data_IF_049798043720
#
_entry.id   IF_049798043720
#
_cell.length_a   1.000
_cell.length_b   1.000
_cell.length_c   1.000
_cell.angle_alpha   90.00
_cell.angle_beta   90.00
_cell.angle_gamma   90.00
#
_symmetry.space_group_name_H-M   'P 1'
#
loop_
_entity.id
_entity.type
_entity.pdbx_description
1 polymer ?
#
# COMPACT_ATOMS: atom_id res chain seq x y z
N UNK A 1 -4.00 15.84 -4.16
CA UNK A 1 -3.09 15.59 -2.78
C UNK A 1 -3.45 16.26 -1.76
N UNK A 2 -2.97 18.06 -1.65
CA UNK A 2 -3.46 19.01 -0.73
C UNK A 2 -4.62 18.74 -0.20
N UNK A 3 -6.00 18.88 -1.00
CA UNK A 3 -6.86 19.04 -0.70
C UNK A 3 -7.46 17.62 0.69
N UNK A 4 -7.15 16.81 0.02
CA UNK A 4 -6.88 15.35 0.55
C UNK A 4 -6.09 15.43 1.87
N UNK A 5 -5.57 15.95 1.79
CA UNK A 5 -4.32 16.63 3.45
C UNK A 5 -4.94 17.35 4.29
N UNK A 6 -5.86 18.15 3.66
CA UNK A 6 -6.84 19.05 4.84
C UNK A 6 -7.57 18.55 5.16
N UNK A 7 -8.27 17.95 4.66
CA UNK A 7 -9.63 17.30 4.96
C UNK A 7 -9.19 16.58 6.18
N UNK A 8 -8.60 16.08 6.84
CA UNK A 8 -8.29 15.24 7.60
C UNK A 8 -7.69 15.62 8.93
N UNK A 9 -7.84 15.49 10.12
CA UNK A 9 -8.00 15.76 11.33
C UNK A 9 -6.59 14.92 11.95
N UNK A 10 -5.11 15.48 11.62
CA UNK A 10 -4.07 14.81 11.76
C UNK A 10 -3.78 14.73 13.10
N UNK A 11 -3.99 16.11 14.14
CA UNK A 11 -3.57 15.40 15.44
C UNK A 11 -4.57 16.05 15.88
N UNK A 12 -5.67 14.49 16.37
CA UNK A 12 -6.88 14.92 17.22
C UNK A 12 -6.55 15.25 18.33
N UNK A 13 -7.37 16.20 19.02
CA UNK A 13 -7.27 15.88 20.58
C UNK A 13 -7.02 15.32 21.15
N UNK A 14 -7.84 14.14 21.08
CA UNK A 14 -7.87 12.90 22.09
C UNK A 14 -6.49 12.10 22.15
N UNK A 15 -5.56 12.49 20.84
CA UNK A 15 -4.43 12.11 20.99
C UNK A 15 -3.54 12.12 21.97
N UNK A 16 -2.81 11.72 22.59
CA UNK A 16 -1.64 12.30 23.37
C UNK A 16 -0.53 13.22 23.16
N UNK A 17 -0.29 14.38 23.48
CA UNK A 17 0.58 14.91 23.28
C UNK A 17 1.89 14.69 22.49
N UNK A 18 2.31 13.46 23.22
CA UNK A 18 3.72 13.30 22.30
C UNK A 18 3.38 12.31 21.34
N UNK A 19 1.90 12.20 20.95
CA UNK A 19 1.86 11.46 19.46
C UNK A 19 1.20 12.76 18.90
N UNK A 20 0.74 14.07 19.60
CA UNK A 20 0.21 14.46 18.17
C UNK A 20 1.30 15.41 17.52
N UNK A 21 2.30 15.56 18.17
CA UNK A 21 3.60 16.11 17.20
C UNK A 21 4.01 15.18 16.37
N UNK A 22 4.08 13.94 16.06
CA UNK A 22 4.41 12.68 15.55
C UNK A 22 3.33 12.98 14.30
N UNK A 23 2.03 13.06 14.49
CA UNK A 23 1.19 13.07 13.64
C UNK A 23 1.25 14.23 12.59
N UNK A 24 1.33 15.12 13.62
CA UNK A 24 1.44 16.68 12.93
C UNK A 24 2.64 16.68 11.77
N UNK A 25 3.51 15.74 11.59
CA UNK A 25 4.74 16.01 10.67
C UNK A 25 4.42 15.28 9.74
N UNK A 26 3.11 14.17 9.64
CA UNK A 26 3.10 13.22 8.75
C UNK A 26 2.69 14.06 7.02
N UNK A 27 1.71 14.94 7.45
CA UNK A 27 1.20 15.99 6.06
C UNK A 27 2.64 16.32 5.24
N UNK A 28 3.56 16.98 5.96
CA UNK A 28 4.51 17.46 5.33
C UNK A 28 5.50 16.32 4.72
N UNK A 29 5.72 15.37 5.05
CA UNK A 29 6.16 14.32 4.57
C UNK A 29 5.47 13.54 3.79
N UNK A 30 4.19 13.25 3.38
CA UNK A 30 3.90 12.81 2.43
C UNK A 30 4.15 14.03 1.13
N UNK A 31 3.90 14.88 1.25
CA UNK A 31 3.96 15.68 0.39
C UNK A 31 5.50 15.91 -0.20
N UNK A 32 6.28 16.10 0.93
CA UNK A 32 7.41 15.70 0.26
C UNK A 32 8.25 14.45 -0.10
N UNK A 33 7.12 13.10 0.12
CA UNK A 33 7.96 12.29 -0.58
C UNK A 33 7.27 11.97 -2.16
N UNK A 34 5.75 12.47 -2.42
CA UNK A 34 5.40 13.11 -3.79
C UNK A 34 6.43 13.77 -4.54
N UNK A 35 7.35 14.40 -3.98
CA UNK A 35 7.99 15.09 -4.67
C UNK A 35 9.59 14.68 -4.69
N UNK A 36 9.92 13.46 -4.09
CA UNK A 36 11.28 13.37 -3.70
C UNK A 36 11.99 12.75 -4.61
N UNK A 37 13.15 13.48 -5.02
CA UNK A 37 14.06 13.56 -6.25
C UNK A 37 14.46 12.29 -6.66
N UNK A 38 14.99 11.55 -5.70
CA UNK A 38 15.82 10.40 -5.43
C UNK A 38 15.03 9.39 -4.65
N UNK A 39 15.14 8.25 -5.05
CA UNK A 39 15.08 6.77 -4.61
C UNK A 39 15.37 6.93 -2.42
N UNK A 40 16.63 7.36 -2.16
CA UNK A 40 17.28 7.76 -0.86
C UNK A 40 16.18 8.25 -0.18
N UNK A 41 15.86 9.79 -0.42
CA UNK A 41 15.32 10.83 -0.06
C UNK A 41 13.77 9.96 -0.10
N UNK A 42 13.18 9.21 -0.62
CA UNK A 42 12.22 9.05 -1.19
C UNK A 42 11.40 8.03 0.23
N UNK A 43 12.57 7.13 0.09
CA UNK A 43 12.92 6.15 1.70
C UNK A 43 12.92 6.81 2.91
N UNK A 44 13.47 7.58 3.00
CA UNK A 44 14.00 8.80 4.37
C UNK A 44 12.25 8.99 4.87
N UNK A 45 11.59 9.58 3.64
CA UNK A 45 10.49 10.41 4.16
C UNK A 45 9.36 9.04 4.74
N UNK A 46 9.51 7.77 3.69
CA UNK A 46 8.65 6.91 4.17
C UNK A 46 9.25 6.43 5.66
N UNK A 47 10.10 6.43 5.91
CA UNK A 47 10.48 6.22 7.22
C UNK A 47 9.96 6.65 8.33
N UNK A 48 10.01 8.17 8.15
CA UNK A 48 9.26 9.27 9.05
C UNK A 48 7.91 8.72 9.09
N UNK A 49 7.03 8.79 7.83
CA UNK A 49 5.59 8.32 7.69
C UNK A 49 5.41 6.68 8.21
N UNK A 50 6.36 5.76 7.82
CA UNK A 50 6.00 4.50 8.74
C UNK A 50 5.79 4.46 10.00
N UNK A 51 7.52 5.06 10.39
CA UNK A 51 7.10 5.01 11.95
C UNK A 51 6.24 6.00 12.57
N UNK A 52 4.79 6.34 12.03
CA UNK A 52 3.97 7.09 12.91
C UNK A 52 2.13 6.20 12.29
N UNK A 53 2.06 5.70 11.21
CA UNK A 53 0.79 5.37 10.74
C UNK A 53 1.30 3.93 10.97
N UNK A 54 2.35 2.99 10.77
CA UNK A 54 2.57 1.45 11.06
C UNK A 54 3.54 1.23 12.07
N UNK A 55 3.48 1.27 13.40
CA UNK A 55 4.26 1.02 13.69
C UNK A 55 4.80 -0.87 14.38
N UNK A 56 5.68 -1.08 14.41
CA UNK A 56 6.16 -2.57 14.35
C UNK A 56 5.42 -3.64 13.68
N UNK A 57 4.89 -2.78 12.30
CA UNK A 57 3.87 -3.64 10.77
C UNK A 57 2.37 -3.63 11.80
N UNK A 58 2.00 -2.81 12.57
CA UNK A 58 0.50 -2.32 12.98
C UNK A 58 0.16 -1.01 12.42
N UNK A 59 -0.88 -1.21 11.91
CA UNK A 59 -1.80 0.17 11.60
C UNK A 59 -2.02 0.98 12.44
N UNK A 60 -1.63 2.08 12.68
CA UNK A 60 -1.76 2.98 14.05
C UNK A 60 -3.07 4.16 13.26
N UNK A 61 -3.92 4.84 14.52
CA UNK A 61 -4.49 5.83 14.11
C UNK A 61 -3.71 6.42 12.67
N UNK A 62 -4.67 6.99 11.94
CA UNK A 62 -3.90 8.20 11.11
C UNK A 62 -3.37 7.08 10.00
N UNK A 63 -3.39 5.88 9.65
CA UNK A 63 -3.07 5.01 8.56
C UNK A 63 -4.32 5.49 7.62
N UNK A 64 -5.40 5.23 7.18
CA UNK A 64 -6.29 4.89 6.74
C UNK A 64 -5.86 6.67 5.46
N UNK A 65 -6.25 7.63 6.80
CA UNK A 65 -5.63 8.90 6.21
C UNK A 65 -4.40 9.31 5.45
N UNK A 66 -3.65 8.57 5.54
CA UNK A 66 -2.36 8.29 5.15
C UNK A 66 -2.70 7.54 3.97
N UNK A 67 -2.72 6.30 3.57
CA UNK A 67 -3.44 5.35 2.40
C UNK A 67 -4.31 6.87 1.91
N UNK A 68 -5.19 7.39 1.60
CA UNK A 68 -5.95 8.28 1.09
C UNK A 68 -4.80 9.55 0.32
N UNK A 69 -4.30 9.86 1.33
CA UNK A 69 -3.13 10.78 0.71
C UNK A 69 -2.14 10.38 -0.42
N UNK A 70 -1.61 8.96 0.49
CA UNK A 70 -0.93 8.22 -0.78
C UNK A 70 -1.33 8.42 -2.02
N UNK A 71 -2.49 7.60 -1.46
CA UNK A 71 -3.39 7.17 -3.16
C UNK A 71 -3.90 8.24 -3.81
N UNK A 72 -4.15 9.59 -3.67
CA UNK A 72 -4.21 11.05 -4.46
C UNK A 72 -2.75 11.67 -4.71
N UNK A 73 -1.57 11.44 -4.14
CA UNK A 73 -0.22 11.79 -4.39
C UNK A 73 0.04 11.47 -5.76
N UNK A 74 -0.31 9.58 -5.75
CA UNK A 74 0.36 8.73 -6.75
C UNK A 74 0.32 9.60 -8.00
N UNK A 75 -0.84 10.92 -8.76
CA UNK A 75 -1.03 11.40 -9.52
C UNK A 75 -0.08 12.31 -9.95
N UNK A 76 0.39 12.87 -9.09
CA UNK A 76 1.71 13.78 -8.98
C UNK A 76 2.94 13.42 -8.44
N UNK A 77 2.94 11.97 -8.57
CA UNK A 77 4.28 11.68 -7.60
C UNK A 77 5.33 11.58 -8.97
N UNK A 78 7.06 11.99 -8.70
CA UNK A 78 7.52 11.78 -9.47
C UNK A 78 7.81 9.96 -9.15
N UNK A 79 8.46 9.61 -10.47
CA UNK A 79 9.22 8.45 -10.33
C UNK A 79 9.66 7.59 -9.38
N UNK A 80 10.87 8.23 -8.53
CA UNK A 80 10.98 7.52 -7.03
C UNK A 80 9.83 7.63 -5.91
N UNK A 81 9.83 8.69 -5.78
CA UNK A 81 7.90 8.88 -5.14
C UNK A 81 6.90 7.80 -5.11
N UNK A 82 6.53 7.44 -6.60
CA UNK A 82 5.45 7.04 -6.79
C UNK A 82 6.31 5.51 -6.86
N UNK A 83 6.84 4.86 -6.77
CA UNK A 83 7.58 3.53 -6.28
C UNK A 83 7.47 3.12 -5.05
N UNK A 84 7.95 4.02 -4.33
CA UNK A 84 7.82 4.04 -3.01
C UNK A 84 6.50 4.01 -2.42
N UNK A 85 5.88 4.88 -2.76
CA UNK A 85 4.75 5.22 -2.40
C UNK A 85 3.57 3.64 -2.67
N UNK A 86 4.11 2.85 -4.04
CA UNK A 86 3.38 1.80 -4.38
C UNK A 86 3.69 0.47 -3.26
N UNK A 87 5.22 0.60 -2.82
CA UNK A 87 5.66 -0.19 -1.86
C UNK A 87 4.89 -0.02 -0.20
N UNK A 88 4.79 0.86 -0.17
CA UNK A 88 4.10 1.74 1.60
C UNK A 88 2.24 1.42 1.63
N UNK A 89 1.68 1.52 0.09
CA UNK A 89 0.44 1.26 0.55
C UNK A 89 0.38 -0.19 0.71
N UNK A 90 1.22 -1.11 -0.57
CA UNK A 90 1.12 -2.46 -0.79
C UNK A 90 1.25 -3.21 1.35
N UNK A 91 2.44 -2.04 1.67
CA UNK A 91 2.71 -2.94 3.27
C UNK A 91 1.48 -2.25 4.36
N UNK A 92 1.22 -1.18 3.88
CA UNK A 92 -0.44 -1.08 5.26
C UNK A 92 -1.80 -1.68 4.40
N UNK A 93 -1.69 -1.32 3.14
CA UNK A 93 -2.94 -2.29 2.79
C UNK A 93 -2.99 -3.92 3.00
N UNK A 94 -2.14 -4.69 3.25
CA UNK A 94 -2.03 -6.06 3.56
C UNK A 94 -1.37 -5.86 4.91
N UNK A 95 -1.13 -5.20 5.45
CA UNK A 95 -0.99 -5.63 6.76
C UNK A 95 -1.84 -6.42 7.94
N UNK A 96 -1.83 -7.17 8.44
CA UNK A 96 -2.83 -7.67 9.42
C UNK A 96 -2.75 -7.04 10.67
N UNK A 97 -3.92 -7.23 11.36
CA UNK A 97 -4.46 -6.78 12.45
C UNK A 97 -3.50 -7.50 13.29
N UNK A 98 -2.64 -6.23 13.98
CA UNK A 98 -1.95 -6.70 15.16
C UNK A 98 -2.33 -6.46 16.70
N UNK A 99 -2.13 -6.88 17.92
CA UNK A 99 -2.52 -7.36 19.32
C UNK A 99 -3.09 -5.83 19.65
N UNK A 100 -2.81 -4.61 19.25
CA UNK A 100 -2.69 -3.28 19.36
C UNK A 100 -3.86 -2.60 18.34
N UNK A 101 -4.43 -3.84 17.19
CA UNK A 101 -5.22 -3.47 16.20
C UNK A 101 -6.88 -3.45 16.72
N UNK A 102 -7.27 -2.75 18.18
CA UNK A 102 -7.98 -2.91 18.33
C UNK A 102 -9.35 -1.80 18.30
N UNK A 103 -8.94 -0.93 17.44
CA UNK A 103 -9.88 -0.02 17.07
C UNK A 103 -10.78 -0.74 15.46
N UNK A 104 -12.23 -1.15 16.01
CA UNK A 104 -12.80 -1.17 14.99
C UNK A 104 -12.94 -0.48 13.88
N UNK A 105 -13.15 -1.17 13.06
CA UNK A 105 -13.14 -0.46 11.50
C UNK A 105 -11.78 -0.05 10.91
N UNK A 106 -10.78 0.54 11.61
CA UNK A 106 -9.54 1.17 11.22
C UNK A 106 -9.19 -0.08 9.85
N UNK A 107 -9.17 -1.28 10.10
CA UNK A 107 -8.66 -2.04 8.94
C UNK A 107 -9.43 -1.98 7.73
N UNK A 108 -10.67 -2.06 7.82
CA UNK A 108 -11.60 -1.52 6.81
C UNK A 108 -11.32 -0.20 6.08
N UNK A 109 -11.26 0.35 6.77
CA UNK A 109 -11.08 2.17 5.86
C UNK A 109 -9.98 2.18 5.23
N UNK A 110 -8.83 1.49 6.00
CA UNK A 110 -7.54 1.27 5.35
C UNK A 110 -7.54 0.54 3.59
N UNK A 111 -8.16 0.15 3.86
CA UNK A 111 -9.00 -1.54 2.93
C UNK A 111 -9.30 -0.91 1.57
N UNK A 112 -10.47 0.26 1.93
CA UNK A 112 -11.57 0.85 1.51
C UNK A 112 -10.47 2.01 0.58
N UNK A 113 -9.78 2.55 1.25
CA UNK A 113 -8.41 3.87 0.66
C UNK A 113 -7.37 2.70 -0.45
N UNK A 114 -7.27 2.13 0.08
CA UNK A 114 -6.14 1.26 -1.21
C UNK A 114 -7.13 0.46 -2.37
N UNK A 115 -8.22 0.17 -1.89
CA UNK A 115 -8.90 -0.11 -3.20
C UNK A 115 -9.12 0.66 -4.31
N UNK A 116 -9.37 2.13 -3.42
CA UNK A 116 -9.41 2.87 -3.88
C UNK A 116 -8.56 3.60 -5.08
N UNK A 117 -7.27 3.14 -4.68
CA UNK A 117 -6.41 3.22 -5.67
C UNK A 117 -6.40 2.19 -6.92
N UNK A 118 -7.17 1.41 -7.31
CA UNK A 118 -7.34 0.38 -8.49
C UNK A 118 -6.72 1.01 -9.64
N UNK A 119 -7.64 2.48 -10.00
CA UNK A 119 -7.41 2.35 -11.51
C UNK A 119 -6.00 3.42 -11.68
N UNK A 120 -5.38 3.25 -10.90
CA UNK A 120 -4.10 3.69 -11.05
C UNK A 120 -2.85 2.71 -10.84
N UNK A 121 -3.27 2.03 -10.19
CA UNK A 121 -2.35 0.36 -9.97
C UNK A 121 -2.26 -0.66 -11.48
N UNK A 122 -3.88 -0.19 -11.97
CA UNK A 122 -3.92 -0.61 -13.62
C UNK A 122 -3.14 0.48 -14.29
N UNK A 123 -3.11 1.40 -14.28
CA UNK A 123 -2.27 2.19 -15.02
C UNK A 123 -0.94 2.17 -14.88
N UNK A 124 0.09 1.90 -13.93
CA UNK A 124 1.26 2.12 -13.54
C UNK A 124 1.80 0.43 -13.69
N UNK A 125 0.74 -0.41 -13.60
CA UNK A 125 1.24 -1.28 -14.57
C UNK A 125 1.23 -1.63 -15.92
N UNK A 126 0.72 -1.16 -16.65
CA UNK A 126 0.82 -0.93 -18.05
C UNK A 126 2.40 0.46 -18.57
N UNK A 127 1.80 1.49 -17.50
CA UNK A 127 2.86 2.32 -18.05
C UNK A 127 4.14 2.41 -17.08
N UNK A 128 3.81 2.23 -15.61
CA UNK A 128 4.99 2.55 -15.16
C UNK A 128 6.63 1.76 -15.13
N UNK A 129 7.77 2.07 -14.37
CA UNK A 129 8.67 1.36 -14.68
C UNK A 129 9.09 -0.17 -13.59
N UNK A 130 9.58 -0.83 -14.50
CA UNK A 130 9.74 -2.26 -13.86
C UNK A 130 9.60 -2.61 -12.32
N UNK A 131 10.08 -1.79 -11.95
CA UNK A 131 9.70 -1.83 -10.23
C UNK A 131 8.41 -1.19 -9.88
N UNK A 132 7.62 0.01 -10.61
CA UNK A 132 6.25 0.01 -10.17
C UNK A 132 5.07 -1.22 -10.28
N UNK A 133 5.49 -1.90 -11.43
CA UNK A 133 4.71 -2.71 -12.43
C UNK A 133 4.75 -3.99 -10.91
N UNK A 134 5.77 -4.21 -10.08
CA UNK A 134 5.81 -5.64 -9.54
C UNK A 134 5.18 -4.89 -8.28
N UNK A 135 5.21 -4.03 -7.86
CA UNK A 135 4.19 -3.13 -6.78
C UNK A 135 2.79 -3.11 -7.11
N UNK A 136 2.43 -3.05 -8.12
CA UNK A 136 0.71 -2.41 -8.75
C UNK A 136 0.43 -4.22 -8.91
N UNK A 137 1.41 -4.91 -9.23
CA UNK A 137 1.28 -6.84 -9.02
C UNK A 137 0.57 -7.22 -8.17
N UNK A 138 1.18 -6.79 -6.73
CA UNK A 138 1.41 -7.09 -5.46
C UNK A 138 0.14 -6.29 -4.90
N UNK A 139 -0.48 -5.03 -5.31
CA UNK A 139 -1.67 -3.97 -5.16
C UNK A 139 -2.85 -4.11 -5.55
N UNK A 140 -2.77 -4.87 -6.67
CA UNK A 140 -3.86 -5.22 -7.53
C UNK A 140 -4.72 -6.68 -7.01
N UNK A 141 -3.53 -7.40 -7.05
CA UNK A 141 -3.99 -9.07 -5.34
C UNK A 141 -4.74 -7.91 -4.43
N UNK A 142 -3.65 -7.47 -3.80
CA UNK A 142 -4.44 -6.85 -2.06
C UNK A 142 -6.05 -6.53 -2.50
N UNK A 143 -6.09 -5.94 -3.78
CA UNK A 143 -7.25 -5.39 -3.85
C UNK A 143 -8.75 -6.22 -3.96
N UNK A 144 -7.96 -7.46 -5.16
CA UNK A 144 -8.82 -8.59 -5.53
C UNK A 144 -8.95 -9.22 -4.41
N UNK A 145 -8.51 -9.20 -3.05
CA UNK A 145 -8.53 -10.28 -2.18
C UNK A 145 -9.58 -9.24 -0.97
N UNK A 146 -9.15 -8.08 -1.04
CA UNK A 146 -10.54 -7.38 -0.45
C UNK A 146 -11.93 -6.77 -0.95
N UNK A 147 -12.08 -6.24 -2.36
CA UNK A 147 -13.18 -6.84 -2.84
C UNK A 147 -13.24 -7.93 -4.11
N UNK A 148 -13.60 -8.81 -4.26
CA UNK A 148 -13.58 -9.90 -4.90
C UNK A 148 -13.96 -9.76 -6.62
N UNK A 149 -14.74 -8.74 -6.59
CA UNK A 149 -15.47 -8.30 -7.49
C UNK A 149 -14.78 -7.98 -8.90
N UNK A 150 -13.25 -7.23 -8.41
CA UNK A 150 -12.26 -7.06 -9.16
C UNK A 150 -11.56 -8.49 -9.67
N UNK A 151 -11.45 -9.23 -9.51
CA UNK A 151 -11.16 -10.31 -9.82
C UNK A 151 -11.13 -10.45 -11.28
N UNK A 152 -12.01 -10.78 -11.98
CA UNK A 152 -11.98 -10.53 -13.49
C UNK A 152 -10.82 -10.29 -13.77
N UNK A 153 -10.80 -8.82 -13.39
CA UNK A 153 -10.13 -7.20 -14.03
C UNK A 153 -8.72 -7.23 -13.93
N UNK A 154 -8.47 -8.00 -12.27
CA UNK A 154 -7.32 -8.40 -12.06
C UNK A 154 -6.29 -9.37 -13.10
N UNK A 155 -7.36 -10.86 -13.04
CA UNK A 155 -7.22 -11.66 -14.40
C UNK A 155 -6.70 -11.21 -15.56
N UNK A 156 -7.52 -10.20 -15.97
CA UNK A 156 -7.26 -9.81 -17.62
C UNK A 156 -6.34 -9.09 -17.56
N UNK A 157 -5.66 -7.92 -16.37
CA UNK A 157 -4.39 -6.91 -16.76
C UNK A 157 -3.30 -8.09 -16.24
N UNK A 158 -3.18 -9.12 -15.50
CA UNK A 158 -2.36 -9.95 -15.12
C UNK A 158 -1.95 -10.97 -16.55
N UNK A 159 -2.96 -11.08 -17.53
CA UNK A 159 -2.96 -11.79 -18.73
C UNK A 159 -2.12 -11.19 -19.85
N UNK A 160 -2.21 -9.33 -19.43
CA UNK A 160 -1.68 -8.59 -20.55
C UNK A 160 -0.19 -8.10 -19.75
N UNK A 161 -0.02 -8.51 -18.26
CA UNK A 161 1.50 -7.88 -18.21
C UNK A 161 2.36 -9.36 -18.32
N UNK A 162 1.89 -10.48 -18.35
CA UNK A 162 2.74 -11.37 -18.50
C UNK A 162 3.33 -11.27 -19.87
N UNK A 163 2.81 -10.75 -20.95
CA UNK A 163 3.33 -10.74 -22.22
C UNK A 163 3.98 -10.13 -22.47
N UNK A 164 4.90 -9.17 -21.07
CA UNK A 164 6.29 -8.03 -20.89
C UNK A 164 6.67 -9.30 -20.70
N UNK A 165 7.00 -10.35 -20.30
CA UNK A 165 8.12 -11.07 -19.90
C UNK A 165 7.76 -11.91 -18.95
N UNK A 166 8.93 -13.29 -18.98
CA UNK A 166 8.73 -14.42 -17.95
C UNK A 166 8.60 -14.01 -16.25
N UNK A 167 9.55 -13.02 -15.77
CA UNK A 167 9.31 -12.43 -14.73
C UNK A 167 8.20 -12.19 -14.34
N UNK A 168 7.65 -11.54 -14.92
CA UNK A 168 6.33 -10.59 -14.76
C UNK A 168 4.79 -11.64 -14.84
N UNK A 169 5.50 -12.54 -15.50
CA UNK A 169 4.36 -13.80 -15.97
C UNK A 169 4.35 -14.80 -14.61
N UNK A 170 5.59 -15.18 -13.83
CA UNK A 170 5.96 -15.70 -12.73
C UNK A 170 5.30 -14.83 -11.44
N UNK A 171 5.23 -13.69 -11.29
CA UNK A 171 5.12 -13.11 -10.23
C UNK A 171 3.49 -12.65 -10.09
N UNK A 172 3.04 -12.59 -11.58
CA UNK A 172 1.33 -12.70 -11.76
C UNK A 172 0.96 -13.94 -11.47
N UNK A 173 1.20 -15.15 -12.00
CA UNK A 173 0.69 -16.32 -11.94
C UNK A 173 1.08 -16.69 -9.89
N UNK A 174 1.88 -16.16 -9.55
CA UNK A 174 1.85 -16.57 -8.30
C UNK A 174 0.92 -15.72 -6.91
N UNK A 175 0.55 -14.97 -7.63
CA UNK A 175 -0.52 -13.73 -7.32
C UNK A 175 -2.08 -13.98 -7.93
N UNK A 176 -2.67 -14.94 -8.87
CA UNK A 176 -4.06 -15.43 -9.25
C UNK A 176 -4.50 -15.25 -7.94
N UNK A 177 -5.55 -14.51 -8.22
CA UNK A 177 -6.95 -14.65 -6.90
C UNK A 177 -7.60 -15.68 -7.12
N UNK A 178 -7.99 -16.66 -6.04
CA UNK A 178 -8.97 -17.71 -6.31
C UNK A 178 -9.82 -17.86 -6.84
N UNK A 179 -10.20 -18.76 -7.84
CA UNK A 179 -11.63 -18.54 -8.65
C UNK A 179 -13.11 -18.94 -7.47
N UNK A 180 -14.04 -18.29 -7.86
CA UNK A 180 -15.10 -18.67 -6.65
C UNK A 180 -15.59 -20.07 -6.51
N UNK A 181 -15.11 -21.14 -7.50
CA UNK A 181 -15.31 -21.91 -7.43
C UNK A 181 -14.14 -23.35 -6.02
N UNK A 182 -13.12 -22.56 -5.55
CA UNK A 182 -12.22 -22.62 -4.59
C UNK A 182 -12.98 -22.58 -3.02
N UNK A 183 -12.89 -22.93 -2.67
CA UNK A 183 -13.60 -23.14 -1.61
C UNK A 183 -12.85 -22.60 -0.35
N UNK A 184 -11.40 -22.10 -0.50
CA UNK A 184 -10.63 -21.58 0.55
C UNK A 184 -9.66 -20.62 -0.32
N UNK A 185 -10.12 -18.91 0.57
CA UNK A 185 -9.26 -17.95 0.01
C UNK A 185 -8.02 -17.80 1.18
N UNK A 186 -6.88 -17.87 0.53
CA UNK A 186 -6.05 -17.44 1.42
C UNK A 186 -6.14 -16.13 2.31
N UNK A 187 -6.22 -16.33 3.63
CA UNK A 187 -5.76 -15.17 4.07
C UNK A 187 -4.98 -14.33 3.66
N UNK A 188 -5.09 -13.26 3.57
CA UNK A 188 -4.10 -11.59 3.50
C UNK A 188 -2.61 -12.00 4.22
N UNK A 189 -3.35 -12.36 5.29
CA UNK A 189 -2.20 -12.41 6.74
C UNK A 189 -1.55 -13.42 6.79
N UNK A 190 -1.36 -14.71 5.85
CA UNK A 190 -0.93 -15.80 5.40
C UNK A 190 0.21 -15.69 4.38
N UNK A 191 -0.06 -14.70 3.48
CA UNK A 191 0.37 -14.79 2.39
C UNK A 191 1.52 -13.63 2.81
N UNK A 192 1.53 -12.48 3.73
CA UNK A 192 2.32 -11.74 4.55
C UNK A 192 2.85 -12.47 5.58
N UNK A 193 2.61 -13.52 6.04
CA UNK A 193 3.33 -13.52 6.80
C UNK A 193 4.78 -14.64 6.32
N UNK A 194 4.48 -15.04 5.02
CA UNK A 194 5.30 -16.02 4.11
C UNK A 194 5.95 -14.88 3.49
N UNK A 195 5.54 -13.85 3.53
CA UNK A 195 6.85 -12.63 2.56
C UNK A 195 7.75 -11.99 4.36
N UNK A 196 6.94 -11.61 5.36
CA UNK A 196 7.95 -11.19 6.50
C UNK A 196 9.12 -12.42 6.67
N UNK A 197 8.97 -13.77 6.48
CA UNK A 197 9.78 -14.90 7.23
C UNK A 197 11.17 -14.82 5.60
N UNK A 198 11.02 -14.37 4.68
CA UNK A 198 11.76 -14.38 3.41
C UNK A 198 12.48 -12.98 3.87
N UNK A 199 12.18 -12.01 3.99
CA UNK A 199 12.83 -10.38 3.97
C UNK A 199 14.07 -10.72 5.28
N UNK A 200 13.16 -11.44 6.55
CA UNK A 200 14.08 -11.82 7.40
C UNK A 200 15.10 -12.80 7.33
N UNK A 201 14.96 -13.33 5.98
CA UNK A 201 16.36 -14.53 5.86
C UNK A 201 17.44 -14.31 4.77
N UNK A 202 16.91 -12.54 4.05
CA UNK A 202 18.02 -12.06 3.32
C UNK A 202 18.98 -11.06 3.55
N UNK A 203 18.04 -10.95 4.85
CA UNK A 203 18.91 -9.80 5.91
C UNK A 203 20.21 -10.36 6.41
N UNK A 204 21.10 -11.08 5.76
CA UNK A 204 22.68 -11.28 6.59
C UNK A 204 23.41 -11.32 5.31
#
# INVERSE_FOLDING_TARGET
MDWEIERHDWAPARLPESMRSHYAGVPAAIRELVHAPDRATANRLVFRIDNVVVIQGNAQPGAAQACACLVSGLVSATPAGRTVILELLFQIGGGAAGPLGKLPGLYADIRAEVVRGFPLYAEYLETGSRADRFHCIDLLWVCAVIDPTLTPRVRYLYSRVSALGEDYRRAAEAKLPPTPSTRAAPTIEAALAKRRSQRSATGR
#
